data_IF_947047894053
#
_entry.id   IF_947047894053
#
_cell.length_a   1.000
_cell.length_b   1.000
_cell.length_c   1.000
_cell.angle_alpha   90.00
_cell.angle_beta   90.00
_cell.angle_gamma   90.00
#
_symmetry.space_group_name_H-M   'P 1'
#
loop_
_entity.id
_entity.type
_entity.pdbx_description
1 polymer ?
#
# COMPACT_ATOMS: atom_id res chain seq x y z
N UNK A 1 35.98 -26.71 28.70
CA UNK A 1 35.46 -26.95 27.97
C UNK A 1 34.14 -27.06 27.96
N UNK A 2 33.82 -26.74 27.14
CA UNK A 2 32.12 -25.97 27.45
C UNK A 2 31.11 -27.08 26.43
N UNK A 3 30.29 -27.63 26.95
CA UNK A 3 29.37 -29.08 27.00
C UNK A 3 28.83 -28.98 24.69
N UNK A 4 28.99 -29.31 24.27
CA UNK A 4 28.37 -29.39 23.00
C UNK A 4 26.91 -29.86 23.20
N UNK A 5 25.85 -30.25 24.01
CA UNK A 5 24.98 -30.32 24.53
C UNK A 5 24.04 -29.15 24.80
N UNK A 6 24.68 -28.39 24.88
CA UNK A 6 23.92 -26.49 25.27
C UNK A 6 23.10 -26.15 24.24
N UNK A 7 23.27 -26.16 23.08
CA UNK A 7 22.87 -25.72 21.37
C UNK A 7 22.05 -26.35 21.08
N UNK A 8 20.74 -26.22 22.09
CA UNK A 8 19.62 -27.34 21.64
C UNK A 8 18.49 -26.43 22.43
N UNK A 9 18.53 -25.68 22.66
CA UNK A 9 17.12 -24.55 22.64
C UNK A 9 17.57 -23.36 22.10
N UNK A 10 16.83 -23.62 20.34
CA UNK A 10 16.99 -22.27 19.87
C UNK A 10 15.46 -21.67 20.16
N UNK A 11 15.33 -21.16 21.11
CA UNK A 11 14.41 -20.14 21.48
C UNK A 11 13.39 -19.84 20.04
N UNK A 12 11.89 -20.99 20.06
CA UNK A 12 11.82 -20.34 19.20
C UNK A 12 11.02 -18.84 19.46
N UNK A 13 11.81 -18.19 18.94
CA UNK A 13 10.75 -16.65 18.63
C UNK A 13 9.15 -16.45 18.85
N UNK A 14 9.26 -16.55 19.22
CA UNK A 14 7.74 -16.25 19.71
C UNK A 14 7.11 -15.19 18.17
N UNK A 15 6.32 -15.80 17.20
CA UNK A 15 6.22 -14.98 16.19
C UNK A 15 5.58 -13.77 16.82
N UNK A 16 5.99 -12.37 16.07
CA UNK A 16 5.59 -11.34 16.14
C UNK A 16 4.02 -11.25 15.97
N UNK A 17 2.76 -11.07 17.10
CA UNK A 17 1.93 -10.73 17.09
C UNK A 17 0.87 -10.75 15.71
N UNK A 18 0.63 -11.76 15.37
CA UNK A 18 -0.05 -11.89 13.67
C UNK A 18 -1.57 -12.03 13.86
N UNK A 19 -2.39 -11.24 13.78
CA UNK A 19 -3.66 -11.07 13.90
C UNK A 19 -4.51 -11.99 13.33
N UNK A 20 -3.62 -12.55 11.90
CA UNK A 20 -4.66 -13.68 11.20
C UNK A 20 -4.04 -15.29 11.94
N UNK A 21 -2.44 -14.61 12.59
CA UNK A 21 -1.99 -16.38 13.06
C UNK A 21 -2.69 -16.80 14.74
N UNK A 22 -3.08 -15.40 15.09
CA UNK A 22 -3.60 -15.50 16.40
C UNK A 22 -5.32 -15.81 16.25
N UNK A 23 -5.88 -15.06 15.06
CA UNK A 23 -7.39 -15.54 14.43
C UNK A 23 -7.07 -17.24 14.09
N UNK A 24 -6.70 -17.98 13.29
CA UNK A 24 -6.09 -19.15 13.16
C UNK A 24 -5.86 -19.98 14.42
N UNK A 25 -5.22 -19.25 15.28
CA UNK A 25 -4.92 -20.36 16.34
C UNK A 25 -6.11 -20.33 17.84
N UNK A 26 -6.63 -18.93 17.55
CA UNK A 26 -8.11 -19.52 18.32
C UNK A 26 -9.28 -19.56 17.93
N UNK A 27 -9.42 -19.54 16.44
CA UNK A 27 -10.70 -19.76 15.91
C UNK A 27 -10.85 -21.23 15.15
N UNK A 28 -9.51 -21.76 14.86
CA UNK A 28 -9.35 -22.66 13.99
C UNK A 28 -8.05 -23.85 14.51
N UNK A 29 -7.78 -23.89 15.36
CA UNK A 29 -6.48 -24.55 15.99
C UNK A 29 -5.69 -25.77 15.29
N UNK A 30 -6.72 -26.53 14.23
CA UNK A 30 -6.02 -27.31 13.96
C UNK A 30 -5.28 -27.07 12.55
N UNK A 31 -5.54 -25.47 12.27
CA UNK A 31 -4.44 -25.17 11.42
C UNK A 31 -3.27 -24.76 11.83
N UNK A 32 -2.65 -25.03 13.08
CA UNK A 32 -1.57 -24.87 13.79
C UNK A 32 -0.76 -26.53 14.28
N UNK A 33 0.34 -26.54 13.81
CA UNK A 33 0.83 -27.47 13.89
C UNK A 33 1.56 -28.04 15.79
N UNK A 34 2.03 -28.84 16.19
CA UNK A 34 2.25 -28.50 17.37
C UNK A 34 3.70 -28.17 17.45
N UNK A 35 4.49 -27.90 16.48
CA UNK A 35 5.69 -26.92 16.93
C UNK A 35 5.45 -25.35 16.77
N UNK A 36 4.57 -24.70 16.53
CA UNK A 36 4.20 -23.62 16.90
C UNK A 36 3.68 -23.83 14.48
N UNK A 37 4.20 -24.09 13.57
CA UNK A 37 3.96 -24.04 12.01
C UNK A 37 2.33 -23.93 11.78
N UNK A 38 2.06 -23.11 10.55
CA UNK A 38 1.10 -23.05 9.68
C UNK A 38 0.84 -24.25 8.96
N UNK A 39 -0.37 -24.80 9.13
CA UNK A 39 -0.59 -26.18 8.43
C UNK A 39 -1.39 -25.89 7.16
N UNK A 40 -1.04 -25.04 5.81
CA UNK A 40 -1.75 -24.76 4.91
C UNK A 40 -2.34 -25.80 4.05
N UNK A 41 -1.88 -27.02 4.42
CA UNK A 41 -3.10 -27.91 3.87
C UNK A 41 -4.48 -28.25 4.87
N UNK A 42 -4.38 -27.95 5.90
CA UNK A 42 -5.30 -27.82 6.88
C UNK A 42 -6.32 -26.71 7.12
N UNK A 43 -5.56 -25.22 6.48
CA UNK A 43 -5.99 -23.78 5.92
C UNK A 43 -7.03 -24.17 4.44
N UNK A 44 -6.90 -25.26 3.56
CA UNK A 44 -6.90 -25.36 2.07
C UNK A 44 -8.14 -26.58 2.30
N UNK A 45 -8.17 -27.27 3.04
CA UNK A 45 -9.22 -28.24 3.74
C UNK A 45 -10.28 -27.64 4.02
N UNK A 46 -10.24 -26.52 5.06
CA UNK A 46 -11.34 -25.78 6.05
C UNK A 46 -12.12 -25.03 4.53
N UNK A 47 -11.21 -24.48 3.55
CA UNK A 47 -11.82 -23.67 2.80
C UNK A 47 -12.47 -24.62 1.35
N UNK A 48 -12.55 -25.75 1.45
CA UNK A 48 -13.51 -26.51 0.61
C UNK A 48 -12.39 -26.96 -0.89
N UNK A 49 -10.87 -26.17 -0.45
CA UNK A 49 -9.90 -26.11 -1.39
C UNK A 49 -8.96 -27.58 -2.01
N UNK A 50 -9.33 -28.20 -3.07
CA UNK A 50 -9.49 -29.40 -3.55
C UNK A 50 -7.26 -29.34 -3.34
N UNK A 51 -6.58 -30.21 -2.72
CA UNK A 51 -5.36 -30.39 -2.57
C UNK A 51 -4.78 -30.38 -3.66
N UNK A 52 -5.29 -30.53 -4.70
CA UNK A 52 -4.74 -30.99 -5.73
C UNK A 52 -4.43 -29.84 -6.88
N UNK A 53 -2.97 -29.74 -7.65
CA UNK A 53 -2.61 -28.98 -8.17
C UNK A 53 -2.64 -27.28 -7.76
N UNK A 54 -0.91 -26.69 -7.62
CA UNK A 54 -0.77 -25.58 -7.89
C UNK A 54 -1.09 -25.06 -9.07
N UNK A 55 -2.63 -24.65 -9.08
CA UNK A 55 -3.22 -23.59 -10.40
C UNK A 55 -2.87 -22.62 -9.95
N UNK A 56 -1.84 -21.44 -10.16
CA UNK A 56 -1.67 -20.31 -9.71
C UNK A 56 -2.62 -19.49 -10.68
N UNK A 57 -3.51 -18.96 -10.29
CA UNK A 57 -4.44 -18.05 -10.51
C UNK A 57 -3.31 -16.16 -11.58
N UNK A 58 -4.19 -15.86 -12.41
CA UNK A 58 -3.86 -14.55 -12.75
C UNK A 58 -3.08 -14.04 -11.22
N UNK A 59 -2.03 -12.97 -11.50
CA UNK A 59 -1.44 -12.08 -9.98
C UNK A 59 -0.18 -11.46 -10.83
N UNK A 60 -0.06 -10.32 -10.39
CA UNK A 60 0.81 -9.41 -10.86
C UNK A 60 1.94 -9.87 -10.13
N UNK A 61 2.73 -10.37 -9.85
CA UNK A 61 4.35 -10.59 -8.98
C UNK A 61 5.19 -10.00 -9.32
N UNK A 62 6.19 -9.30 -7.94
CA UNK A 62 7.52 -8.69 -8.37
C UNK A 62 8.24 -8.97 -6.93
N UNK A 63 9.48 -8.86 -7.33
CA UNK A 63 10.31 -8.89 -6.07
C UNK A 63 10.38 -8.22 -5.25
N UNK A 64 9.93 -8.44 -3.45
CA UNK A 64 9.97 -7.59 -2.68
C UNK A 64 8.18 -7.48 -2.11
N UNK A 65 7.30 -7.97 -3.06
CA UNK A 65 6.04 -8.31 -2.52
C UNK A 65 5.31 -8.88 -1.86
N UNK A 66 6.45 -9.67 -0.68
CA UNK A 66 6.11 -10.55 0.34
C UNK A 66 6.83 -9.71 1.72
N UNK A 67 7.80 -8.99 1.67
CA UNK A 67 7.56 -8.13 2.19
C UNK A 67 7.59 -6.98 2.36
N UNK A 68 6.80 -6.84 1.43
CA UNK A 68 6.02 -5.07 1.39
C UNK A 68 4.51 -5.42 2.54
N UNK A 69 4.03 -6.69 2.22
CA UNK A 69 2.97 -7.05 2.44
C UNK A 69 3.46 -7.80 3.97
N UNK A 70 4.07 -7.90 4.60
CA UNK A 70 4.35 -7.90 5.81
C UNK A 70 4.48 -6.27 6.46
N UNK A 71 5.25 -5.37 5.89
CA UNK A 71 5.88 -4.22 6.76
C UNK A 71 4.25 -3.50 6.90
N UNK A 72 3.10 -3.98 5.76
CA UNK A 72 1.31 -3.71 6.30
C UNK A 72 1.42 -3.84 7.57
N UNK A 73 1.26 -4.88 8.00
CA UNK A 73 1.05 -5.71 9.66
C UNK A 73 1.49 -5.83 10.34
N UNK A 74 3.15 -4.43 10.22
CA UNK A 74 4.07 -4.55 11.34
C UNK A 74 3.13 -3.41 12.34
N UNK A 75 3.34 -3.19 13.53
CA UNK A 75 3.06 -2.72 14.82
C UNK A 75 3.13 -0.99 14.50
N UNK A 76 2.41 -0.21 14.74
CA UNK A 76 3.13 1.75 14.54
C UNK A 76 4.09 1.87 16.04
N UNK A 77 4.88 2.21 15.92
CA UNK A 77 5.57 2.50 17.15
C UNK A 77 5.99 4.06 17.26
N UNK A 78 5.27 4.89 16.21
CA UNK A 78 5.26 6.63 16.40
C UNK A 78 4.05 6.81 17.70
N UNK A 79 4.39 7.87 17.40
CA UNK A 79 2.90 8.56 18.45
C UNK A 79 3.09 10.22 17.80
N UNK A 80 1.97 10.97 18.04
CA UNK A 80 1.32 12.20 17.79
C UNK A 80 1.98 13.35 18.31
N UNK A 81 2.53 14.09 18.06
CA UNK A 81 2.69 15.42 18.62
C UNK A 81 2.09 16.51 18.14
N UNK A 82 1.51 17.11 18.95
CA UNK A 82 1.03 18.16 18.56
C UNK A 82 1.76 19.83 18.68
N UNK A 83 1.52 20.43 17.87
CA UNK A 83 2.40 21.75 18.04
C UNK A 83 1.84 22.98 17.39
N UNK A 84 1.52 24.00 18.83
CA UNK A 84 0.42 24.63 18.35
C UNK A 84 0.96 25.61 17.77
N UNK A 85 2.50 25.92 17.90
CA UNK A 85 3.40 27.23 16.98
C UNK A 85 2.86 26.95 15.92
N UNK A 86 2.78 26.16 15.32
CA UNK A 86 2.25 25.95 13.91
C UNK A 86 0.98 25.65 13.52
N UNK A 87 -0.10 25.85 14.56
CA UNK A 87 -1.66 25.47 14.07
C UNK A 87 -2.46 26.66 14.06
N UNK A 88 -3.32 26.83 13.67
CA UNK A 88 -4.23 28.09 13.19
C UNK A 88 -5.59 27.49 13.82
N UNK A 89 -6.36 28.69 14.15
CA UNK A 89 -7.47 28.43 14.71
C UNK A 89 -7.78 26.77 15.67
N UNK A 90 -7.62 26.49 16.50
CA UNK A 90 -6.87 25.01 17.12
C UNK A 90 -8.12 25.05 18.10
N UNK A 91 -8.96 25.64 18.69
CA UNK A 91 -10.18 25.23 19.09
C UNK A 91 -11.59 24.93 18.28
N UNK A 92 -11.43 25.73 16.66
CA UNK A 92 -12.43 25.67 16.50
C UNK A 92 -11.81 24.42 14.74
N UNK A 93 -10.94 24.35 14.48
CA UNK A 93 -10.15 23.71 13.13
C UNK A 93 -10.99 22.37 13.22
N UNK A 94 -11.47 22.00 11.84
CA UNK A 94 -11.71 20.14 12.10
C UNK A 94 -10.51 19.70 11.16
N UNK A 95 -9.48 20.20 10.34
CA UNK A 95 -8.13 19.71 9.52
C UNK A 95 -7.23 20.07 10.22
N UNK A 96 -6.58 19.01 9.52
CA UNK A 96 -5.26 18.20 10.70
C UNK A 96 -3.79 18.12 9.92
N UNK A 97 -3.29 18.45 9.76
CA UNK A 97 -1.79 18.31 9.00
C UNK A 97 -0.60 17.72 9.72
N UNK A 98 -0.54 16.29 9.37
CA UNK A 98 0.70 15.33 9.85
C UNK A 98 1.92 15.33 9.51
N UNK A 99 2.82 15.66 10.15
CA UNK A 99 4.23 15.73 9.10
C UNK A 99 4.97 14.32 9.66
N UNK A 100 5.51 13.66 8.49
CA UNK A 100 6.07 11.86 8.90
C UNK A 100 5.99 11.11 7.67
N UNK A 101 6.81 9.99 7.63
CA UNK A 101 6.21 9.30 6.70
C UNK A 101 4.53 9.19 6.31
N UNK A 102 4.34 9.01 5.41
CA UNK A 102 2.80 8.65 5.53
C UNK A 102 2.48 7.31 5.41
N UNK A 103 3.43 6.03 5.31
CA UNK A 103 3.22 4.70 6.51
C UNK A 103 2.86 5.00 7.58
N UNK A 104 4.04 5.55 8.33
CA UNK A 104 3.51 5.70 9.61
C UNK A 104 2.15 6.60 9.95
N UNK A 105 2.28 7.90 9.26
CA UNK A 105 0.64 8.63 9.56
C UNK A 105 -0.23 7.86 9.00
N UNK A 106 -0.54 6.84 8.61
CA UNK A 106 -1.57 5.77 7.60
C UNK A 106 -1.89 5.25 8.97
N UNK A 107 -0.70 3.63 9.42
CA UNK A 107 -0.91 3.17 10.94
C UNK A 107 -1.75 4.06 12.12
N UNK A 108 -1.27 5.13 12.26
CA UNK A 108 -1.80 5.64 13.54
C UNK A 108 -3.28 5.85 12.89
N UNK A 109 -3.38 6.82 12.12
CA UNK A 109 -4.91 6.96 11.63
C UNK A 109 -5.67 5.78 11.66
N UNK A 110 -4.83 4.57 11.34
CA UNK A 110 -6.02 3.44 11.67
C UNK A 110 -6.74 2.90 12.66
N UNK A 111 -6.40 3.40 13.90
CA UNK A 111 -6.40 2.92 15.07
C UNK A 111 -7.53 3.92 15.12
N UNK A 112 -8.31 4.74 14.90
CA UNK A 112 -9.40 6.40 14.96
C UNK A 112 -10.24 6.51 13.89
N UNK A 113 -9.74 6.41 12.93
CA UNK A 113 -10.37 6.41 11.50
C UNK A 113 -10.24 5.07 10.35
N UNK A 114 -10.69 4.36 10.97
CA UNK A 114 -10.67 3.43 10.33
C UNK A 114 -12.11 3.06 9.78
N UNK A 115 -12.53 3.00 8.40
CA UNK A 115 -13.79 2.81 7.79
C UNK A 115 -14.27 4.90 8.02
N UNK A 116 -14.00 5.60 8.17
CA UNK A 116 -14.45 6.85 8.26
C UNK A 116 -14.10 8.07 7.14
N UNK A 117 -13.50 7.49 6.12
CA UNK A 117 -12.85 8.25 5.41
C UNK A 117 -13.88 8.18 4.13
N UNK A 118 -14.51 9.70 3.41
CA UNK A 118 -15.19 9.35 2.65
C UNK A 118 -14.39 9.50 0.95
N UNK A 119 -12.76 10.30 1.42
CA UNK A 119 -12.51 10.72 -0.10
C UNK A 119 -11.15 10.47 0.08
N UNK A 120 -10.63 9.76 -0.12
CA UNK A 120 -8.97 9.93 -0.37
C UNK A 120 -8.41 10.28 -2.31
N UNK A 121 -7.36 11.58 -2.22
CA UNK A 121 -6.85 11.73 -3.30
C UNK A 121 -5.42 11.48 -2.73
N UNK A 122 -4.56 10.97 -3.49
CA UNK A 122 -3.28 10.75 -3.55
C UNK A 122 -2.39 10.86 -4.96
N UNK A 123 -1.26 11.96 -5.03
CA UNK A 123 -0.23 12.02 -6.20
C UNK A 123 1.01 11.47 -6.12
N UNK A 124 0.63 10.08 -6.12
CA UNK A 124 2.79 9.91 -5.81
C UNK A 124 3.59 9.91 -6.88
N UNK A 125 4.93 9.47 -6.51
CA UNK A 125 5.94 10.11 -7.31
C UNK A 125 5.54 8.68 -8.74
N UNK A 126 5.32 9.19 -10.30
CA UNK A 126 5.22 8.81 -11.11
C UNK A 126 6.41 7.60 -11.99
N UNK A 127 7.92 7.50 -10.85
CA UNK A 127 8.40 6.74 -10.99
C UNK A 127 9.21 7.07 -12.59
N UNK A 128 8.80 8.42 -13.00
CA UNK A 128 9.68 9.07 -14.20
C UNK A 128 10.88 8.45 -14.38
N UNK A 129 11.76 8.73 -15.23
CA UNK A 129 13.21 8.23 -15.10
C UNK A 129 14.38 9.33 -15.23
N UNK A 130 13.64 10.48 -15.10
CA UNK A 130 13.99 12.32 -15.01
C UNK A 130 14.13 12.04 -12.92
N UNK A 131 13.39 11.26 -12.42
CA UNK A 131 12.81 11.37 -11.27
C UNK A 131 13.86 11.37 -10.21
N UNK A 132 14.67 11.87 -9.24
CA UNK A 132 15.45 11.38 -8.27
C UNK A 132 14.92 10.82 -7.09
N UNK A 133 13.63 10.21 -7.20
CA UNK A 133 12.89 9.41 -6.17
C UNK A 133 13.46 8.43 -5.38
N UNK A 134 13.65 8.25 -4.13
CA UNK A 134 14.28 7.05 -3.42
C UNK A 134 13.80 6.55 -2.50
N UNK A 135 13.14 5.39 -2.71
CA UNK A 135 12.32 4.43 -1.74
C UNK A 135 12.68 4.18 -0.68
N UNK A 136 12.00 4.77 0.43
CA UNK A 136 13.03 5.03 1.70
C UNK A 136 12.42 3.82 3.12
N UNK A 137 11.64 2.79 2.45
CA UNK A 137 11.07 1.44 3.11
C UNK A 137 12.62 0.46 3.32
N UNK A 138 13.91 0.76 2.44
CA UNK A 138 14.93 -0.05 2.93
C UNK A 138 15.51 0.67 3.93
N UNK A 139 15.58 1.58 4.39
CA UNK A 139 16.05 1.86 5.43
C UNK A 139 15.16 1.86 6.73
N UNK A 140 14.10 2.00 6.67
CA UNK A 140 12.79 1.75 8.06
C UNK A 140 13.69 0.68 8.95
N UNK A 141 13.40 0.64 10.17
CA UNK A 141 13.78 -0.32 11.37
C UNK A 141 12.98 -1.49 11.02
N UNK A 142 11.30 -1.14 10.93
CA UNK A 142 11.27 -1.89 11.24
C UNK A 142 10.84 -3.31 9.99
N UNK A 143 11.06 -2.51 8.90
CA UNK A 143 11.69 -3.28 7.68
C UNK A 143 13.09 -4.23 7.77
N UNK A 144 13.65 -3.07 8.42
CA UNK A 144 14.74 -4.30 8.37
C UNK A 144 14.91 -5.37 9.83
N UNK A 145 13.68 -5.55 10.56
CA UNK A 145 13.35 -6.06 11.28
C UNK A 145 13.00 -7.72 10.92
N UNK A 146 11.73 -7.36 9.69
CA UNK A 146 11.04 -8.40 8.86
C UNK A 146 12.31 -9.00 7.88
N UNK A 147 13.15 -8.39 7.59
CA UNK A 147 14.21 -8.86 6.93
C UNK A 147 15.12 -10.05 7.68
N UNK A 148 15.22 -9.70 9.38
CA UNK A 148 16.18 -10.33 9.77
C UNK A 148 15.45 -11.46 10.34
N UNK A 149 13.83 -11.42 10.99
CA UNK A 149 12.91 -12.60 11.25
C UNK A 149 12.92 -13.56 9.81
N UNK A 150 13.15 -13.13 9.09
CA UNK A 150 12.61 -14.02 7.79
C UNK A 150 13.96 -14.71 7.04
N UNK A 151 15.13 -14.39 8.29
CA UNK A 151 16.31 -14.80 7.61
C UNK A 151 16.96 -14.29 6.00
N UNK A 152 16.53 -13.21 5.57
CA UNK A 152 16.94 -12.27 4.75
C UNK A 152 18.29 -11.37 4.73
N UNK A 153 18.20 -11.19 6.10
CA UNK A 153 19.09 -10.10 6.52
C UNK A 153 19.87 -11.49 8.24
N UNK A 154 21.18 -12.21 8.27
CA UNK A 154 22.12 -12.22 9.54
C UNK A 154 22.86 -11.56 9.89
N UNK A 155 22.65 -11.76 11.86
CA UNK A 155 23.46 -10.75 12.43
C UNK A 155 24.72 -11.73 12.50
N UNK A 156 25.89 -11.41 12.46
CA UNK A 156 26.62 -12.61 12.73
C UNK A 156 27.60 -11.55 13.94
N UNK A 157 28.10 -12.18 15.10
CA UNK A 157 29.23 -12.25 15.94
C UNK A 157 29.92 -12.26 15.77
N UNK A 158 31.22 -11.33 15.92
CA UNK A 158 32.68 -11.90 16.09
C UNK A 158 33.07 -12.61 17.27
N UNK A 159 34.48 -12.81 17.35
CA UNK A 159 35.02 -13.07 18.23
C UNK A 159 35.13 -12.22 19.21
N UNK A 160 34.87 -10.68 19.03
CA UNK A 160 35.28 -9.57 19.72
C UNK A 160 33.44 -9.62 19.77
N UNK A 161 32.84 -9.58 19.72
CA UNK A 161 31.66 -9.63 20.15
C UNK A 161 30.74 -8.16 19.28
N UNK A 162 31.29 -8.23 17.95
CA UNK A 162 30.78 -6.51 16.86
C UNK A 162 30.23 -7.63 16.32
N UNK A 163 28.72 -7.05 16.10
CA UNK A 163 27.59 -7.60 15.08
C UNK A 163 27.92 -6.83 13.81
N UNK A 164 27.95 -7.84 12.94
CA UNK A 164 27.94 -7.74 11.75
C UNK A 164 26.80 -8.29 10.93
N UNK A 165 26.13 -7.25 9.71
CA UNK A 165 24.69 -7.94 8.80
C UNK A 165 25.48 -8.80 7.89
N UNK A 166 24.98 -9.92 7.60
CA UNK A 166 25.35 -10.13 6.62
C UNK A 166 24.28 -10.40 5.74
N UNK A 167 24.08 -10.12 4.07
CA UNK A 167 23.17 -10.50 3.32
C UNK A 167 22.92 -12.13 2.78
N UNK A 168 22.18 -12.63 2.41
CA UNK A 168 21.52 -13.52 2.17
C UNK A 168 21.81 -13.23 0.77
N UNK A 169 21.68 -14.70 0.09
CA UNK A 169 21.92 -14.64 -1.48
C UNK A 169 20.43 -13.82 -2.11
N UNK A 170 19.59 -14.25 -1.28
CA UNK A 170 18.13 -13.97 -1.71
C UNK A 170 18.22 -12.54 -1.55
N UNK A 171 18.71 -11.81 -0.51
CA UNK A 171 18.79 -10.16 -0.33
C UNK A 171 19.63 -9.29 -1.17
N UNK A 172 20.95 -9.79 -1.48
CA UNK A 172 21.70 -9.58 -2.28
C UNK A 172 21.08 -9.46 -3.78
N UNK A 173 20.21 -10.25 -3.69
CA UNK A 173 19.67 -10.79 -5.18
C UNK A 173 18.15 -9.44 -5.51
N UNK A 174 17.52 -9.08 -4.54
CA UNK A 174 16.63 -7.96 -4.28
C UNK A 174 17.05 -6.82 -4.37
N UNK A 175 18.03 -6.42 -3.51
CA UNK A 175 19.13 -5.06 -3.47
C UNK A 175 19.42 -4.83 -4.99
N UNK A 176 19.88 -5.77 -5.91
CA UNK A 176 20.32 -5.60 -7.13
C UNK A 176 19.32 -5.22 -7.86
N UNK A 177 17.94 -5.70 -8.07
CA UNK A 177 16.79 -5.68 -8.44
C UNK A 177 15.89 -4.85 -8.13
N UNK A 178 15.73 -4.19 -6.93
CA UNK A 178 14.49 -3.30 -6.74
C UNK A 178 15.64 -1.60 -6.45
N UNK A 179 16.16 -1.74 -7.75
CA UNK A 179 16.74 0.01 -7.75
C UNK A 179 16.10 0.81 -7.65
N UNK A 180 16.68 2.05 -7.66
CA UNK A 180 15.73 3.22 -7.05
C UNK A 180 14.66 3.42 -7.82
N UNK A 181 14.80 2.65 -9.62
CA UNK A 181 13.21 3.26 -10.19
C UNK A 181 12.86 2.40 -10.96
N UNK A 182 12.90 1.24 -10.18
CA UNK A 182 12.40 -0.62 -10.65
C UNK A 182 10.39 -0.22 -10.14
N UNK A 183 10.09 -1.24 -11.12
CA UNK A 183 8.58 -0.89 -10.68
C UNK A 183 8.48 -1.81 -9.65
N UNK A 184 9.47 -3.05 -9.37
CA UNK A 184 9.36 -3.54 -8.11
C UNK A 184 9.53 -3.00 -6.69
N UNK A 185 10.43 -1.74 -6.50
CA UNK A 185 10.87 -0.99 -5.80
C UNK A 185 9.28 -0.14 -5.38
N UNK A 186 8.95 0.38 -6.65
CA UNK A 186 7.68 1.35 -6.53
C UNK A 186 6.23 0.55 -5.70
N UNK A 187 6.27 -0.36 -6.70
CA UNK A 187 5.21 -1.37 -6.09
C UNK A 187 4.86 -1.76 -4.58
N UNK A 188 6.75 -2.04 -4.17
CA UNK A 188 6.84 -2.57 -3.11
C UNK A 188 6.47 -0.92 -1.84
N UNK A 189 6.71 -0.19 -2.30
CA UNK A 189 6.23 1.29 -1.59
C UNK A 189 5.08 1.18 -1.72
N UNK A 190 4.21 1.52 -2.90
CA UNK A 190 2.97 1.96 -2.93
C UNK A 190 1.98 0.72 -2.18
N UNK A 191 2.26 -0.49 -2.69
CA UNK A 191 0.94 -1.39 -1.70
C UNK A 191 0.82 -1.51 -0.48
N UNK A 192 2.23 -1.58 0.67
CA UNK A 192 1.11 -1.01 2.20
C UNK A 192 0.86 -0.30 2.23
N UNK A 193 1.08 1.10 1.75
CA UNK A 193 -0.31 2.62 1.79
C UNK A 193 -1.21 2.24 1.15
N UNK A 194 -1.52 1.98 0.15
CA UNK A 194 -3.19 1.31 -0.44
C UNK A 194 -3.59 0.70 0.64
N UNK A 195 -3.26 -0.34 1.11
CA UNK A 195 -4.04 -1.43 2.22
C UNK A 195 -4.23 -0.28 2.96
N UNK A 196 -3.24 0.28 3.69
CA UNK A 196 -4.15 0.89 4.90
C UNK A 196 -5.02 1.91 4.44
N UNK A 197 -4.79 2.61 3.40
CA UNK A 197 -5.76 3.51 2.72
C UNK A 197 -7.32 3.06 2.53
N UNK A 198 -7.04 1.52 2.08
CA UNK A 198 -8.31 1.03 2.10
C UNK A 198 -9.03 0.75 3.52
N UNK A 199 -8.16 0.53 4.19
CA UNK A 199 -8.71 0.33 5.93
C UNK A 199 -9.35 1.70 6.00
N UNK A 200 -9.13 2.94 5.65
CA UNK A 200 -9.65 3.98 6.10
C UNK A 200 -11.29 4.25 5.69
N UNK A 201 -10.72 3.85 4.39
CA UNK A 201 -11.95 3.89 3.46
C UNK A 201 -13.75 3.85 4.18
N UNK A 202 -14.56 4.55 4.26
CA UNK A 202 -16.16 4.22 4.08
C UNK A 202 -15.88 3.28 3.54
N UNK A 203 -17.15 2.31 3.82
CA UNK A 203 -17.87 1.56 2.29
C UNK A 203 -18.19 2.33 1.14
N UNK A 204 -18.99 3.35 1.68
CA UNK A 204 -19.06 4.57 0.48
C UNK A 204 -18.50 5.32 -0.18
N UNK A 205 -16.81 4.99 0.58
CA UNK A 205 -15.93 5.58 -0.08
C UNK A 205 -14.87 5.52 -1.46
N UNK A 206 -14.31 6.36 -2.05
CA UNK A 206 -13.85 6.44 -3.16
C UNK A 206 -12.18 6.85 -2.41
N UNK A 207 -11.05 6.37 -3.82
CA UNK A 207 -9.87 6.65 -3.88
C UNK A 207 -9.65 7.33 -4.85
N UNK A 208 -8.87 8.32 -5.59
CA UNK A 208 -8.54 8.65 -6.45
C UNK A 208 -6.79 8.64 -6.54
N UNK A 209 -6.34 8.48 -7.39
CA UNK A 209 -4.80 8.47 -7.69
C UNK A 209 -4.50 8.99 -8.83
N UNK A 210 -3.38 10.17 -9.36
CA UNK A 210 -2.98 10.41 -10.41
C UNK A 210 -1.22 9.71 -10.60
N UNK A 211 -1.50 9.42 -11.99
CA UNK A 211 -0.41 8.65 -12.39
C UNK A 211 -0.36 8.83 -13.82
N UNK A 212 1.13 8.51 -14.41
CA UNK A 212 1.42 8.93 -15.71
C UNK A 212 1.78 7.36 -16.75
N UNK A 213 2.26 7.28 -17.68
CA UNK A 213 2.28 6.30 -18.51
C UNK A 213 2.77 4.97 -17.83
N UNK A 214 4.07 5.46 -17.03
CA UNK A 214 5.23 4.69 -16.44
C UNK A 214 4.69 3.29 -15.48
N UNK A 215 3.93 3.93 -15.20
CA UNK A 215 3.40 2.71 -13.61
C UNK A 215 1.57 2.45 -13.60
N UNK A 216 1.05 3.40 -14.62
CA UNK A 216 0.00 3.01 -14.70
C UNK A 216 -0.89 1.50 -14.69
N UNK A 217 -0.06 0.96 -15.64
CA UNK A 217 -0.75 -0.63 -16.03
C UNK A 217 -0.23 -0.99 -14.39
N UNK A 218 0.63 -0.85 -13.94
CA UNK A 218 1.08 -1.52 -12.63
C UNK A 218 -0.18 -1.45 -11.16
N UNK A 219 -0.03 -0.12 -11.30
CA UNK A 219 -0.85 0.62 -10.26
C UNK A 219 -2.34 0.03 -10.49
N UNK A 220 -2.89 -0.14 -11.76
CA UNK A 220 -4.50 -0.78 -11.78
C UNK A 220 -4.41 -2.54 -11.35
N UNK A 221 -3.44 -2.50 -11.58
CA UNK A 221 -3.32 -4.56 -11.55
C UNK A 221 -3.13 -4.15 -9.60
N UNK A 222 -2.49 -3.28 -9.11
CA UNK A 222 -2.02 -4.03 -8.11
C UNK A 222 -3.42 -3.32 -7.10
N UNK A 223 -3.92 -2.20 -7.34
CA UNK A 223 -5.36 -1.54 -7.20
C UNK A 223 -6.59 -2.80 -7.08
N UNK A 224 -6.66 -3.67 -8.61
CA UNK A 224 -6.98 -4.41 -8.55
C UNK A 224 -7.54 -5.74 -7.20
N UNK A 225 -5.68 -6.26 -7.00
CA UNK A 225 -5.81 -6.73 -5.77
C UNK A 225 -6.26 -6.07 -4.46
N UNK A 226 -5.68 -4.99 -4.61
CA UNK A 226 -6.14 -3.98 -3.13
C UNK A 226 -7.46 -4.24 -2.86
N UNK A 227 -8.15 -3.37 -3.96
CA UNK A 227 -9.08 -3.29 -3.43
C UNK A 227 -10.59 -4.29 -4.38
N UNK A 228 -9.93 -4.84 -5.01
CA UNK A 228 -11.33 -5.77 -5.75
C UNK A 228 -11.29 -5.27 -6.72
N UNK A 229 -11.39 -5.96 -8.16
CA UNK A 229 -11.15 -5.54 -9.70
C UNK A 229 -12.46 -4.85 -9.95
N UNK A 230 -13.56 -5.78 -9.72
CA UNK A 230 -15.35 -5.30 -9.34
C UNK A 230 -15.05 -3.69 -9.18
N UNK A 231 -14.38 -3.29 -7.47
CA UNK A 231 -14.81 -2.05 -7.22
C UNK A 231 -13.89 -1.17 -7.78
N UNK A 232 -13.38 -1.48 -9.11
CA UNK A 232 -12.58 -0.18 -10.16
C UNK A 232 -14.14 0.33 -10.70
N UNK A 233 -13.56 2.01 -10.82
CA UNK A 233 -14.86 2.76 -11.01
C UNK A 233 -14.41 3.32 -12.13
N UNK A 234 -13.21 4.52 -12.58
CA UNK A 234 -13.34 4.82 -13.54
C UNK A 234 -11.72 5.11 -13.80
N UNK A 235 -11.18 5.23 -15.00
CA UNK A 235 -10.12 5.82 -15.37
C UNK A 235 -10.69 6.93 -15.64
N UNK A 236 -10.05 8.71 -15.39
CA UNK A 236 -9.94 9.54 -16.11
C UNK A 236 -9.13 10.22 -16.30
N UNK A 237 -9.53 10.99 -17.74
CA UNK A 237 -7.69 11.19 -18.60
C UNK A 237 -7.82 12.84 -18.07
N UNK A 238 -6.43 13.31 -17.51
CA UNK A 238 -6.25 14.70 -17.55
C UNK A 238 -5.53 15.08 -18.93
N UNK A 239 -6.17 16.27 -19.48
CA UNK A 239 -5.18 16.83 -20.64
C UNK A 239 -3.96 17.32 -19.72
N UNK A 240 -2.59 17.24 -20.27
CA UNK A 240 -1.47 17.73 -19.18
C UNK A 240 -0.95 19.23 -20.28
N UNK A 241 -1.07 19.00 -21.40
CA UNK A 241 -0.11 20.41 -22.16
C UNK A 241 -1.71 20.39 -23.92
N UNK A 242 -0.81 21.30 -24.03
CA UNK A 242 -1.67 21.74 -25.54
C UNK A 242 -0.48 20.42 -26.55
N UNK A 243 1.05 21.13 -26.50
CA UNK A 243 1.92 20.72 -27.62
C UNK A 243 2.86 20.14 -26.43
N UNK A 244 3.37 19.11 -27.49
CA UNK A 244 4.44 18.53 -26.48
C UNK A 244 5.94 18.84 -27.01
N UNK A 245 7.40 19.28 -26.81
CA UNK A 245 8.76 19.97 -26.93
C UNK A 245 9.05 18.72 -27.33
N UNK A 246 8.90 17.09 -26.87
CA UNK A 246 9.62 16.11 -26.87
C UNK A 246 9.08 14.73 -28.06
N UNK A 247 8.20 15.67 -29.01
CA UNK A 247 7.45 14.90 -30.18
C UNK A 247 8.73 13.75 -31.41
N UNK A 248 9.92 13.47 -30.52
CA UNK A 248 10.95 13.15 -31.32
C UNK A 248 10.44 11.77 -32.59
N UNK A 249 9.11 11.05 -31.88
CA UNK A 249 8.55 9.64 -33.02
C UNK A 249 7.17 10.04 -33.33
N UNK A 250 7.06 11.81 -33.36
CA UNK A 250 5.69 11.92 -34.39
C UNK A 250 4.22 12.25 -33.44
N UNK A 251 4.67 10.95 -31.82
CA UNK A 251 3.87 11.69 -31.06
C UNK A 251 3.53 12.91 -30.12
N UNK A 252 2.82 13.97 -30.05
CA UNK A 252 2.71 14.88 -29.10
C UNK A 252 1.41 13.96 -27.67
N UNK A 253 2.48 13.35 -26.99
CA UNK A 253 2.25 12.85 -25.59
C UNK A 253 1.50 14.08 -24.34
N UNK A 254 0.03 13.90 -24.35
CA UNK A 254 -0.40 15.17 -23.47
C UNK A 254 -1.17 15.26 -22.70
N UNK A 255 -1.73 13.89 -21.72
CA UNK A 255 -2.67 13.21 -21.02
C UNK A 255 -1.76 12.14 -20.08
N UNK A 256 -2.64 12.27 -18.96
CA UNK A 256 -2.38 11.77 -17.68
C UNK A 256 -3.65 10.87 -17.27
N UNK A 257 -3.50 9.79 -16.39
CA UNK A 257 -4.44 9.26 -15.68
C UNK A 257 -4.83 9.73 -14.37
N UNK A 258 -6.40 9.61 -13.93
CA UNK A 258 -6.59 9.38 -12.30
C UNK A 258 -7.46 7.89 -12.33
N UNK A 259 -7.18 7.04 -11.55
CA UNK A 259 -7.61 5.97 -11.56
C UNK A 259 -8.62 6.29 -9.70
N UNK A 260 -9.86 5.56 -10.25
CA UNK A 260 -11.06 5.45 -9.19
C UNK A 260 -11.35 4.29 -8.85
N UNK A 261 -10.79 3.96 -7.32
CA UNK A 261 -11.49 2.81 -7.11
C UNK A 261 -12.80 3.04 -5.56
N UNK A 262 -13.49 2.20 -5.42
CA UNK A 262 -14.49 2.20 -4.44
C UNK A 262 -14.25 1.55 -3.63
N UNK A 263 -14.54 1.48 -1.98
CA UNK A 263 -14.23 0.36 -1.17
C UNK A 263 -14.85 -0.64 -1.49
N UNK A 264 -16.37 -0.03 -1.87
CA UNK A 264 -17.76 -0.83 -2.00
C UNK A 264 -18.16 -0.16 -3.49
N UNK A 265 -18.25 -0.77 -4.28
CA UNK A 265 -18.58 0.07 -5.88
C UNK A 265 -20.51 0.28 -5.73
N UNK A 266 -21.06 -0.50 -4.84
CA UNK A 266 -22.68 -0.36 -5.04
C UNK A 266 -22.96 0.15 -4.18
N UNK A 267 -21.93 1.22 -3.39
CA UNK A 267 -22.73 1.82 -2.33
C UNK A 267 -22.42 3.33 -2.46
N UNK A 268 -21.65 3.57 -3.71
CA UNK A 268 -20.97 5.26 -3.75
C UNK A 268 -21.97 5.74 -4.78
N UNK A 269 -21.98 7.27 -4.76
CA UNK A 269 -22.47 8.15 -5.61
C UNK A 269 -21.15 9.33 -6.01
N UNK A 270 -21.31 9.57 -7.49
CA UNK A 270 -20.40 10.40 -7.77
C UNK A 270 -21.14 11.23 -8.79
N UNK A 271 -22.41 11.16 -8.22
CA UNK A 271 -23.19 12.19 -9.10
C UNK A 271 -22.40 13.74 -8.49
N UNK A 272 -22.96 15.10 -9.37
CA UNK A 272 -22.50 15.94 -8.25
C UNK A 272 -23.25 17.06 -7.79
N UNK A 273 -22.65 17.60 -6.33
CA UNK A 273 -23.62 17.88 -5.71
C UNK A 273 -24.78 19.04 -5.92
N UNK A 274 -25.76 19.83 -5.07
CA UNK A 274 -26.44 21.00 -5.50
C UNK A 274 -25.55 21.91 -6.65
N UNK A 275 -26.01 22.22 -7.85
CA UNK A 275 -25.66 22.96 -8.90
C UNK A 275 -26.47 24.07 -8.51
N UNK A 276 -25.76 25.30 -8.48
CA UNK A 276 -26.16 26.87 -8.25
C UNK A 276 -26.58 27.07 -9.72
N UNK A 277 -27.78 27.11 -9.90
CA UNK A 277 -28.03 27.18 -11.04
C UNK A 277 -28.70 28.89 -11.48
N UNK A 278 -28.15 29.73 -10.11
CA UNK A 278 -28.77 31.11 -10.37
C UNK A 278 -28.21 31.78 -11.55
N UNK A 279 -26.74 31.50 -12.00
CA UNK A 279 -26.38 31.68 -12.97
C UNK A 279 -26.52 31.27 -14.54
N UNK A 280 -27.12 30.06 -14.45
CA UNK A 280 -27.90 29.54 -15.37
C UNK A 280 -29.17 30.43 -16.13
N UNK A 281 -28.93 31.18 -17.48
CA UNK A 281 -30.42 31.52 -17.76
C UNK A 281 -31.20 31.13 -19.33
N UNK A 282 -32.26 31.28 -19.44
CA UNK A 282 -32.66 31.02 -20.50
C UNK A 282 -33.28 31.92 -21.61
N UNK A 283 -32.35 33.01 -22.10
CA UNK A 283 -32.79 34.40 -22.51
C UNK A 283 -33.60 33.81 -24.25
N UNK A 284 -33.31 33.09 -24.38
CA UNK A 284 -33.52 32.76 -25.96
C UNK A 284 -34.45 31.05 -26.13
N UNK A 285 -35.34 31.19 -25.24
CA UNK A 285 -36.37 30.48 -24.80
C UNK A 285 -35.99 28.61 -25.39
N UNK A 286 -34.73 28.35 -25.66
CA UNK A 286 -33.83 27.07 -25.65
C UNK A 286 -34.70 25.72 -25.53
N UNK A 287 -35.38 25.03 -25.78
CA UNK A 287 -36.24 23.90 -25.79
C UNK A 287 -35.84 22.95 -24.58
N UNK A 288 -34.09 22.90 -24.39
CA UNK A 288 -33.09 22.83 -23.74
C UNK A 288 -32.82 22.99 -22.16
N UNK A 289 -33.56 24.22 -21.57
CA UNK A 289 -33.90 25.38 -20.65
C UNK A 289 -32.36 26.12 -20.68
N UNK A 290 -32.24 26.33 -19.19
CA UNK A 290 -31.41 27.54 -18.83
C UNK A 290 -29.94 27.32 -19.35
N UNK A 291 -29.11 27.89 -19.76
CA UNK A 291 -27.40 27.71 -19.88
C UNK A 291 -27.32 28.66 -19.41
N UNK A 292 -25.52 28.65 -19.21
CA UNK A 292 -24.40 29.37 -18.79
C UNK A 292 -23.67 29.38 -20.22
N UNK A 293 -23.05 30.48 -20.49
CA UNK A 293 -21.47 30.63 -21.38
C UNK A 293 -20.64 30.48 -20.58
#
# INVERSE_FOLDING_TARGET
MIDKNDIKEAKIKEPVKNEFYDLLKIKFPQTINSDGAVNFDAIKMLLGIAVKENIKGYELNWIGKGLANALYNTPCDKELKFEPTKSKDINSTQNIIIKGDNLDALKLLKSAYYEKIKMIYIDPPYNTKNDDFIYPDDFRKDYKQICIETGLIKIEIDEFGNETEVLSEAMNFFTSVTSTKSHSGWLSFMLPRLKLARDLLRDDGVIFISIDDNEQANLKILCDEIFGEENFVADFIRKTKSTTNDAKIGINYQHEFLLCYAKNKENINLLGGQKDLTKYKNPDNDPNGAWIR
#
